data_IF_594146662937
#
_entry.id   IF_594146662937
#
_cell.length_a   1.000
_cell.length_b   1.000
_cell.length_c   1.000
_cell.angle_alpha   90.00
_cell.angle_beta   90.00
_cell.angle_gamma   90.00
#
_symmetry.space_group_name_H-M   'P 1'
#
loop_
_entity.id
_entity.type
_entity.pdbx_description
1 polymer ?
#
# COMPACT_ATOMS: atom_id res chain seq x y z
N UNK A 1 8.57 -21.63 -20.20
CA UNK A 1 7.71 -20.67 -19.76
C UNK A 1 8.11 -19.95 -18.63
N UNK A 2 8.84 -18.91 -18.69
CA UNK A 2 8.58 -18.06 -16.85
C UNK A 2 7.36 -18.10 -16.80
N UNK A 3 7.24 -18.34 -15.12
CA UNK A 3 5.95 -18.32 -14.67
C UNK A 3 6.20 -16.28 -14.73
N UNK A 4 4.68 -16.26 -14.79
CA UNK A 4 4.06 -14.91 -15.10
C UNK A 4 4.25 -14.45 -13.40
N UNK A 5 4.67 -12.84 -13.25
CA UNK A 5 5.25 -12.32 -11.88
C UNK A 5 4.54 -11.21 -11.55
N UNK A 6 4.32 -10.86 -10.33
CA UNK A 6 3.41 -9.19 -10.21
C UNK A 6 4.34 -8.16 -10.37
N UNK A 7 4.30 -7.18 -11.12
CA UNK A 7 4.96 -6.11 -11.84
C UNK A 7 4.29 -4.94 -10.67
N UNK A 8 5.33 -4.35 -9.79
CA UNK A 8 4.86 -3.02 -9.20
C UNK A 8 5.48 -1.77 -9.28
N UNK A 9 4.95 -0.37 -9.74
CA UNK A 9 5.34 0.53 -9.78
C UNK A 9 5.21 1.58 -9.09
N UNK A 10 6.18 1.92 -7.85
CA UNK A 10 6.30 2.84 -6.90
C UNK A 10 7.73 3.01 -6.42
N UNK A 11 7.41 3.88 -5.22
CA UNK A 11 8.65 3.91 -4.47
C UNK A 11 8.81 3.56 -3.24
N UNK A 12 10.24 3.25 -2.99
CA UNK A 12 10.15 3.46 -1.39
C UNK A 12 10.18 4.78 -0.77
N UNK A 13 9.89 5.20 0.88
CA UNK A 13 10.16 5.94 1.13
C UNK A 13 10.94 5.62 2.94
N UNK A 14 11.15 6.56 3.13
CA UNK A 14 11.59 6.26 4.52
C UNK A 14 10.24 7.39 5.47
N UNK A 15 9.95 6.95 5.95
CA UNK A 15 8.48 7.19 6.95
C UNK A 15 9.91 7.67 8.38
N UNK A 16 9.90 8.82 8.76
CA UNK A 16 9.91 9.94 9.92
C UNK A 16 8.84 10.16 10.93
N UNK A 17 8.78 9.77 11.50
CA UNK A 17 7.29 9.38 12.60
C UNK A 17 7.87 10.20 13.83
N UNK A 18 6.79 11.30 14.39
CA UNK A 18 7.69 12.02 15.89
C UNK A 18 6.53 12.32 16.44
N UNK A 19 6.45 12.88 17.70
CA UNK A 19 5.78 13.89 18.43
C UNK A 19 5.91 15.07 18.48
N UNK A 20 4.94 16.13 18.16
CA UNK A 20 5.37 17.59 18.21
C UNK A 20 4.85 18.06 16.49
N UNK A 21 5.07 19.31 16.63
CA UNK A 21 4.86 19.84 15.58
C UNK A 21 6.39 19.65 14.35
N UNK A 22 6.27 19.62 13.11
CA UNK A 22 7.27 19.32 11.92
C UNK A 22 8.09 20.37 12.29
N UNK A 23 9.34 20.44 11.81
CA UNK A 23 10.47 21.25 12.39
C UNK A 23 10.69 21.32 13.38
N UNK A 24 9.71 20.84 14.11
CA UNK A 24 10.58 21.31 16.16
C UNK A 24 10.31 19.38 16.86
N UNK A 25 10.64 18.71 15.68
CA UNK A 25 10.48 17.23 15.92
C UNK A 25 10.93 16.84 17.02
N UNK A 26 9.90 16.32 18.32
CA UNK A 26 10.25 15.67 19.80
C UNK A 26 10.58 14.30 19.90
N UNK A 27 11.73 13.63 20.85
CA UNK A 27 11.44 12.46 20.95
C UNK A 27 10.22 12.16 21.51
N UNK A 28 9.81 10.69 21.30
CA UNK A 28 10.94 10.11 20.54
C UNK A 28 10.64 10.29 18.95
N UNK A 29 11.57 10.07 17.92
CA UNK A 29 11.13 9.58 16.96
C UNK A 29 11.87 8.30 16.40
N UNK A 30 10.94 7.93 15.57
CA UNK A 30 10.46 6.68 14.59
C UNK A 30 11.07 6.38 13.13
N UNK A 31 11.80 5.93 12.85
CA UNK A 31 12.47 6.11 11.12
C UNK A 31 11.99 4.52 10.91
N UNK A 32 11.51 4.28 9.63
CA UNK A 32 11.12 2.79 9.06
C UNK A 32 11.09 3.25 7.69
N UNK A 33 11.01 1.92 6.83
CA UNK A 33 10.61 1.75 5.73
C UNK A 33 8.90 2.10 5.26
N UNK A 34 8.87 3.12 4.04
CA UNK A 34 7.46 3.29 3.89
C UNK A 34 7.18 3.05 2.38
N UNK A 35 6.41 3.78 1.81
CA UNK A 35 5.39 3.86 0.90
C UNK A 35 4.75 2.41 0.44
N UNK A 36 3.47 2.89 -0.19
CA UNK A 36 2.11 1.99 -0.35
C UNK A 36 2.76 0.73 -1.09
N UNK A 37 3.57 0.88 -2.84
CA UNK A 37 3.65 -0.05 -3.40
C UNK A 37 4.79 -0.99 -3.17
N UNK A 38 5.72 -0.52 -1.95
CA UNK A 38 6.91 -0.76 -1.69
C UNK A 38 6.24 -2.02 -0.27
N UNK A 39 5.26 -1.35 0.79
CA UNK A 39 4.79 -2.48 1.57
C UNK A 39 3.63 -3.62 0.95
N UNK A 40 3.40 -3.09 -0.14
CA UNK A 40 2.85 -4.31 -1.09
C UNK A 40 3.51 -5.25 -1.64
N UNK A 41 4.71 -5.17 -2.19
CA UNK A 41 5.77 -5.70 -2.79
C UNK A 41 6.41 -6.88 -1.37
N UNK A 42 6.73 -6.61 -0.58
CA UNK A 42 7.36 -7.11 0.61
C UNK A 42 5.77 -8.20 1.72
N UNK A 43 4.89 -7.56 1.00
CA UNK A 43 3.46 -7.96 1.87
C UNK A 43 3.05 -9.43 0.53
N UNK A 44 3.70 -9.08 -0.92
CA UNK A 44 3.23 -10.07 -1.85
C UNK A 44 4.44 -11.27 -1.62
N UNK A 45 6.04 -10.83 -1.30
CA UNK A 45 7.13 -11.63 -1.25
C UNK A 45 6.79 -12.42 0.10
N UNK A 46 6.39 -12.18 1.23
CA UNK A 46 6.29 -13.12 2.48
C UNK A 46 5.60 -14.13 2.43
N UNK A 47 4.21 -13.80 1.40
CA UNK A 47 3.47 -14.82 0.71
C UNK A 47 3.60 -15.90 -0.16
N UNK A 48 4.94 -16.03 -0.43
CA UNK A 48 5.72 -16.70 -1.66
C UNK A 48 5.41 -16.50 -2.96
N UNK A 49 5.04 -15.12 -3.35
CA UNK A 49 4.61 -14.64 -4.49
C UNK A 49 6.33 -14.10 -4.99
N UNK A 50 6.35 -13.86 -6.23
CA UNK A 50 7.77 -13.63 -6.73
C UNK A 50 7.69 -11.87 -7.28
N UNK A 51 7.82 -10.93 -6.51
CA UNK A 51 7.36 -9.90 -7.01
C UNK A 51 8.52 -9.18 -7.91
N UNK A 52 8.23 -8.15 -8.58
CA UNK A 52 9.46 -7.20 -9.51
C UNK A 52 8.93 -6.09 -9.20
N UNK A 53 9.63 -5.27 -8.59
CA UNK A 53 9.49 -3.80 -7.62
C UNK A 53 10.54 -2.95 -9.10
N UNK A 54 9.83 -1.99 -9.62
CA UNK A 54 10.15 -0.83 -10.65
C UNK A 54 9.98 0.24 -10.66
N UNK A 55 11.10 0.84 -9.65
CA UNK A 55 11.50 2.17 -9.04
C UNK A 55 12.79 3.53 -9.87
N UNK A 56 12.99 4.27 -9.55
CA UNK A 56 14.57 4.83 -9.64
C UNK A 56 15.27 4.66 -8.90
N UNK A 57 16.55 5.16 -9.48
CA UNK A 57 17.40 4.79 -8.34
C UNK A 57 18.03 5.75 -7.77
N UNK A 58 17.78 5.64 -6.58
CA UNK A 58 17.99 6.52 -5.25
C UNK A 58 19.13 6.83 -5.01
N UNK A 59 19.76 7.97 -4.57
CA UNK A 59 20.81 8.86 -4.38
C UNK A 59 21.29 8.96 -2.99
N UNK A 60 22.22 9.23 -2.36
CA UNK A 60 22.20 9.22 -0.77
C UNK A 60 22.87 8.20 -0.24
N UNK A 61 23.49 8.52 1.22
CA UNK A 61 23.58 7.73 2.18
C UNK A 61 22.87 6.42 2.09
N UNK A 62 21.57 6.73 2.05
CA UNK A 62 20.53 5.05 2.54
C UNK A 62 20.31 4.75 1.09
N UNK A 63 20.72 5.32 -0.46
CA UNK A 63 20.47 4.43 -1.00
C UNK A 63 20.75 2.94 -1.07
N UNK A 64 21.79 2.51 -0.39
CA UNK A 64 22.28 1.31 -0.34
C UNK A 64 21.25 0.07 0.31
N UNK A 65 21.05 0.73 1.19
CA UNK A 65 20.25 -0.09 2.23
C UNK A 65 18.78 -0.03 2.03
N UNK A 66 18.50 0.61 0.82
CA UNK A 66 17.01 0.19 0.11
C UNK A 66 17.12 -0.86 -0.40
N UNK A 67 18.04 -1.16 -1.03
CA UNK A 67 18.57 -2.16 -1.98
C UNK A 67 19.01 -3.43 -1.06
N UNK A 68 19.26 -3.50 0.17
CA UNK A 68 19.45 -4.63 0.98
C UNK A 68 18.40 -5.03 1.75
N UNK A 69 16.97 -3.64 1.95
CA UNK A 69 16.24 -4.27 2.71
C UNK A 69 14.78 -4.71 1.27
N UNK A 70 14.76 -4.59 0.53
CA UNK A 70 14.13 -5.36 -0.42
C UNK A 70 14.70 -6.68 -0.97
N UNK A 71 15.65 -6.66 -0.92
CA UNK A 71 16.08 -8.37 -0.95
C UNK A 71 15.99 -8.76 0.40
N UNK A 72 16.17 -8.50 1.45
CA UNK A 72 16.17 -9.05 2.36
C UNK A 72 14.57 -9.66 2.84
N UNK A 73 13.77 -8.89 2.19
CA UNK A 73 11.76 -9.43 2.27
C UNK A 73 12.20 -9.99 0.47
N UNK A 74 13.14 -10.35 0.17
CA UNK A 74 12.50 -11.45 -1.03
C UNK A 74 11.74 -10.74 -1.95
N UNK A 75 12.11 -9.19 -2.27
CA UNK A 75 11.36 -8.62 -3.49
C UNK A 75 12.82 -8.46 -4.36
N UNK A 76 12.65 -8.83 -5.89
CA UNK A 76 13.50 -8.57 -6.97
C UNK A 76 12.91 -7.19 -7.22
N UNK A 77 13.98 -6.17 -7.31
CA UNK A 77 14.21 -5.05 -7.73
C UNK A 77 15.00 -4.53 -8.97
N UNK A 78 14.16 -3.84 -10.32
CA UNK A 78 14.72 -3.06 -11.37
C UNK A 78 14.04 -1.81 -11.13
N UNK A 79 15.95 -1.09 -11.51
CA UNK A 79 15.62 0.79 -11.56
C UNK A 79 15.69 0.78 -13.08
N UNK A 80 14.70 2.21 -13.33
CA UNK A 80 15.12 2.79 -14.65
C UNK A 80 16.29 3.62 -14.13
N UNK A 81 16.89 4.08 -15.66
CA UNK A 81 17.93 4.36 -15.55
C UNK A 81 17.38 6.00 -15.42
N UNK A 82 17.20 6.97 -14.44
CA UNK A 82 16.95 8.17 -13.59
C UNK A 82 17.01 7.85 -12.39
N UNK A 83 17.84 9.39 -11.69
CA UNK A 83 18.23 9.28 -10.22
C UNK A 83 17.58 10.06 -9.42
N UNK A 84 16.98 9.55 -8.16
CA UNK A 84 16.18 10.60 -7.74
C UNK A 84 16.69 10.59 -5.99
N UNK A 85 16.81 11.34 -5.17
CA UNK A 85 16.86 11.53 -3.72
C UNK A 85 15.56 10.30 -3.14
N UNK A 86 15.80 9.82 -1.58
CA UNK A 86 15.29 8.69 -1.62
C UNK A 86 14.04 9.46 -0.86
N UNK A 87 12.98 9.09 -1.14
CA UNK A 87 11.29 9.87 -0.61
C UNK A 87 11.99 10.43 0.79
N UNK A 88 11.02 11.26 1.30
CA UNK A 88 11.02 11.09 3.04
C UNK A 88 9.82 11.44 3.09
N UNK A 89 8.83 10.13 4.30
CA UNK A 89 7.59 11.19 4.57
C UNK A 89 7.07 11.24 6.29
N UNK A 90 7.42 12.69 6.35
CA UNK A 90 7.41 12.91 7.41
C UNK A 90 5.80 13.29 8.19
N UNK A 91 5.62 12.79 9.55
CA UNK A 91 4.39 12.90 9.89
C UNK A 91 4.54 13.07 11.28
N UNK A 92 3.57 13.98 11.97
CA UNK A 92 3.06 14.64 13.27
C UNK A 92 2.82 13.60 13.71
N UNK A 93 2.78 13.17 15.17
CA UNK A 93 1.71 12.11 15.86
C UNK A 93 1.12 13.27 17.16
N UNK A 94 -0.07 13.04 17.30
CA UNK A 94 -0.94 13.34 18.81
C UNK A 94 -0.90 11.70 18.86
N UNK A 95 -1.47 11.70 20.27
CA UNK A 95 -1.87 10.23 20.88
C UNK A 95 -2.12 8.90 19.60
N UNK A 96 -0.65 8.76 18.79
CA UNK A 96 -0.17 8.08 18.33
C UNK A 96 -0.83 7.92 17.02
N UNK A 97 -1.52 8.90 16.42
CA UNK A 97 -2.54 9.83 15.73
C UNK A 97 -1.52 10.46 14.38
N UNK A 98 -1.39 10.30 12.98
CA UNK A 98 -1.35 11.18 12.41
C UNK A 98 -2.07 12.59 12.02
N UNK A 99 -1.51 13.75 12.56
CA UNK A 99 -2.04 14.87 13.18
C UNK A 99 -1.82 15.89 11.42
N UNK A 100 -0.43 15.90 11.04
CA UNK A 100 0.36 16.69 10.20
C UNK A 100 0.99 16.00 9.09
N UNK A 101 1.41 15.77 8.12
CA UNK A 101 2.19 15.36 7.63
C UNK A 101 3.21 15.85 5.96
N UNK A 102 4.35 15.80 5.92
CA UNK A 102 4.90 16.12 5.02
C UNK A 102 5.84 14.95 3.89
N UNK A 103 5.76 15.37 2.46
CA UNK A 103 6.32 14.81 1.95
C UNK A 103 7.52 15.20 1.02
N UNK A 104 8.45 14.81 0.93
CA UNK A 104 9.84 15.19 0.25
C UNK A 104 10.07 13.99 -0.80
N UNK A 105 10.56 14.52 -2.10
CA UNK A 105 11.11 13.69 -3.18
C UNK A 105 10.09 13.38 -4.08
N UNK A 106 9.15 14.14 -3.87
CA UNK A 106 7.95 13.79 -5.73
C UNK A 106 8.42 13.68 -6.66
N UNK A 107 9.85 14.15 -7.07
CA UNK A 107 10.29 13.77 -8.24
C UNK A 107 10.81 12.44 -8.55
N UNK A 108 11.24 11.65 -7.49
CA UNK A 108 11.02 10.23 -7.72
C UNK A 108 10.42 9.23 -8.28
N UNK A 109 8.73 9.49 -7.96
CA UNK A 109 7.81 9.02 -8.54
C UNK A 109 7.50 9.51 -9.61
N UNK A 110 7.68 10.85 -9.67
CA UNK A 110 7.28 12.13 -11.05
C UNK A 110 8.55 11.36 -12.25
N UNK A 111 9.46 10.64 -12.19
CA UNK A 111 10.35 10.41 -12.98
C UNK A 111 10.26 9.23 -13.20
N UNK A 112 8.81 8.35 -13.07
CA UNK A 112 8.32 7.37 -13.50
C UNK A 112 7.46 7.25 -14.63
N UNK A 113 7.88 8.36 -15.52
CA UNK A 113 6.86 8.79 -16.65
C UNK A 113 6.60 7.43 -17.92
N UNK A 114 5.34 7.60 -17.98
CA UNK A 114 4.67 6.50 -19.62
C UNK A 114 6.07 6.34 -20.33
N UNK A 115 6.86 7.50 -20.83
CA UNK A 115 7.88 7.28 -21.31
C UNK A 115 9.09 6.29 -21.62
N UNK A 116 9.41 6.72 -19.97
CA UNK A 116 10.25 5.85 -19.51
C UNK A 116 10.11 4.25 -19.27
N UNK A 117 8.82 4.29 -18.69
CA UNK A 117 8.03 3.20 -18.61
C UNK A 117 8.06 1.73 -19.78
N UNK A 118 7.41 2.92 -20.91
CA UNK A 118 7.29 1.80 -22.49
C UNK A 118 8.84 1.65 -22.74
N UNK A 119 10.48 1.93 -22.27
CA UNK A 119 11.06 1.83 -22.66
C UNK A 119 11.32 0.25 -22.07
N UNK A 120 10.81 -0.39 -20.94
CA UNK A 120 10.24 -1.51 -20.16
C UNK A 120 8.86 -1.93 -20.33
N UNK A 121 8.55 -2.20 -21.58
CA UNK A 121 7.17 -2.36 -22.20
C UNK A 121 7.57 -4.42 -22.36
N UNK A 122 9.00 -5.05 -22.30
CA UNK A 122 8.99 -6.22 -22.47
C UNK A 122 8.95 -6.80 -20.44
N UNK A 123 8.57 -6.11 -19.68
CA UNK A 123 8.22 -6.47 -18.15
C UNK A 123 6.98 -6.64 -18.17
N UNK A 124 5.61 -5.73 -18.99
CA UNK A 124 4.68 -5.69 -18.76
C UNK A 124 3.93 -7.53 -19.80
N UNK A 125 4.89 -7.79 -20.55
CA UNK A 125 3.90 -9.04 -21.34
C UNK A 125 4.57 -10.17 -20.46
N UNK A 126 5.32 -10.12 -19.51
CA UNK A 126 5.62 -10.88 -18.12
C UNK A 126 4.82 -10.93 -16.81
N UNK A 127 4.03 -9.42 -16.96
CA UNK A 127 3.13 -9.65 -15.80
C UNK A 127 2.04 -10.22 -15.62
N UNK A 128 1.61 -10.94 -14.16
CA UNK A 128 0.83 -11.48 -13.79
C UNK A 128 -0.25 -10.30 -13.19
N UNK A 129 -0.11 -9.20 -13.01
CA UNK A 129 -0.76 -8.44 -12.64
C UNK A 129 0.02 -6.83 -12.40
N UNK A 130 -0.39 -5.60 -12.84
CA UNK A 130 0.42 -4.28 -12.72
C UNK A 130 -0.50 -3.53 -11.63
N UNK A 131 0.61 -3.59 -10.53
CA UNK A 131 0.42 -2.44 -9.07
C UNK A 131 1.22 -1.22 -9.12
N UNK A 132 0.40 0.25 -9.10
CA UNK A 132 0.60 1.14 -8.60
C UNK A 132 -0.39 2.01 -7.66
N UNK A 133 0.15 3.04 -7.07
CA UNK A 133 -0.08 3.77 -5.76
C UNK A 133 -0.78 5.17 -6.91
N UNK A 134 -1.59 5.69 -6.33
CA UNK A 134 -2.41 6.79 -6.34
C UNK A 134 -1.06 8.22 -6.33
N UNK A 135 -0.05 7.79 -5.22
CA UNK A 135 1.09 8.55 -5.30
C UNK A 135 1.49 9.15 -6.65
N UNK A 136 1.64 7.99 -7.91
CA UNK A 136 1.87 8.38 -9.18
C UNK A 136 1.26 9.60 -9.74
N UNK A 137 2.04 10.08 -10.76
CA UNK A 137 1.57 11.18 -11.52
C UNK A 137 0.21 10.59 -12.20
N UNK A 138 -0.99 11.15 -12.37
CA UNK A 138 -2.08 11.03 -13.29
C UNK A 138 -1.51 10.65 -14.84
N UNK A 139 -0.69 10.53 -15.37
CA UNK A 139 -0.43 10.07 -16.97
C UNK A 139 0.06 9.16 -17.18
N UNK A 140 0.71 8.99 -15.79
CA UNK A 140 1.47 7.09 -15.36
C UNK A 140 0.31 6.93 -15.15
N UNK A 141 -0.82 7.03 -14.05
CA UNK A 141 -1.48 6.06 -13.73
C UNK A 141 -2.64 5.75 -15.08
N UNK A 142 -3.17 6.69 -15.61
CA UNK A 142 -3.72 6.19 -17.04
C UNK A 142 -3.16 5.81 -18.29
N UNK A 143 -1.73 5.42 -18.26
CA UNK A 143 -0.98 4.87 -19.33
C UNK A 143 -0.57 3.40 -18.56
N UNK A 144 -0.42 3.16 -17.55
CA UNK A 144 0.00 2.15 -17.04
C UNK A 144 -1.64 0.47 -17.05
N UNK A 145 -2.54 1.86 -16.64
CA UNK A 145 -4.07 1.38 -16.95
C UNK A 145 -4.48 0.63 -18.27
N UNK A 146 -4.04 1.71 -19.34
CA UNK A 146 -3.93 1.36 -20.97
C UNK A 146 -2.72 0.20 -21.05
N UNK A 147 -1.90 0.12 -20.75
CA UNK A 147 -0.38 -0.79 -21.17
C UNK A 147 -1.04 -1.92 -20.52
N UNK A 148 -1.52 -2.31 -19.18
CA UNK A 148 -2.01 -3.42 -18.58
C UNK A 148 -3.37 -4.40 -19.37
N UNK A 149 -4.61 -3.32 -19.62
CA UNK A 149 -5.75 -3.48 -20.43
C UNK A 149 -5.20 -3.74 -22.00
N UNK A 150 -4.31 -3.34 -22.92
CA UNK A 150 -4.05 -3.81 -23.82
C UNK A 150 -3.29 -5.22 -24.17
N UNK A 151 -3.03 -5.52 -22.99
CA UNK A 151 -2.14 -7.11 -22.57
C UNK A 151 -2.90 -7.90 -22.45
N UNK A 152 -4.54 -7.73 -21.61
CA UNK A 152 -5.04 -8.56 -21.30
C UNK A 152 -4.38 -8.63 -19.61
N UNK A 153 -3.89 -7.90 -18.76
CA UNK A 153 -3.22 -7.97 -17.35
C UNK A 153 -3.99 -7.42 -16.46
N UNK A 154 -4.67 -8.15 -15.28
CA UNK A 154 -5.19 -7.21 -14.04
C UNK A 154 -4.32 -5.92 -13.57
N UNK A 155 -5.02 -4.83 -13.66
CA UNK A 155 -4.06 -3.65 -12.37
C UNK A 155 -4.95 -3.47 -11.28
N UNK A 156 -3.99 -3.40 -10.77
CA UNK A 156 -4.40 -3.04 -9.14
C UNK A 156 -4.00 -1.34 -8.92
N UNK A 157 -4.76 -0.70 -8.11
CA UNK A 157 -4.62 0.66 -8.09
C UNK A 157 -5.13 1.03 -6.51
N UNK A 158 -4.07 1.28 -6.00
CA UNK A 158 -4.07 1.41 -4.45
C UNK A 158 -3.91 3.16 -4.02
N UNK A 159 -4.80 3.66 -3.13
CA UNK A 159 -5.27 4.84 -2.47
C UNK A 159 -4.05 4.54 -1.58
N UNK A 160 -2.97 5.86 -1.60
CA UNK A 160 -2.02 6.07 -0.98
C UNK A 160 -2.18 7.30 -0.22
N UNK A 161 -3.17 8.16 -0.24
CA UNK A 161 -3.83 9.75 0.72
C UNK A 161 -4.88 9.75 -0.01
N UNK A 162 -5.67 10.94 1.11
CA UNK A 162 -6.84 11.37 1.01
C UNK A 162 -6.86 12.26 -0.06
N UNK A 163 -5.54 13.01 -0.34
CA UNK A 163 -5.48 14.27 -0.99
C UNK A 163 -5.69 13.59 -2.56
N UNK A 164 -4.96 12.26 -2.69
CA UNK A 164 -4.79 11.80 -3.85
C UNK A 164 -6.17 10.88 -4.51
N UNK A 165 -7.31 10.76 -4.23
CA UNK A 165 -8.29 10.07 -4.48
C UNK A 165 -9.31 10.40 -5.36
N UNK A 166 -8.67 11.86 -6.17
CA UNK A 166 -9.15 12.28 -8.12
C UNK A 166 -8.28 11.70 -8.33
N UNK A 167 -7.12 10.93 -8.04
CA UNK A 167 -6.44 9.63 -9.44
C UNK A 167 -7.30 8.66 -9.33
N UNK A 168 -8.34 7.88 -8.64
CA UNK A 168 -8.40 6.56 -8.56
C UNK A 168 -8.83 6.13 -9.63
N UNK A 169 -9.16 7.03 -10.91
CA UNK A 169 -10.26 6.76 -12.09
C UNK A 169 -9.20 7.65 -13.19
N UNK A 170 -7.89 7.15 -13.34
CA UNK A 170 -7.21 8.31 -13.81
C UNK A 170 -7.68 8.10 -15.75
N UNK A 171 -7.95 9.70 -15.72
CA UNK A 171 -8.17 9.84 -17.30
C UNK A 171 -9.87 9.32 -17.28
N UNK A 172 -10.69 8.56 -16.36
CA UNK A 172 -11.75 8.02 -16.57
C UNK A 172 -11.76 6.47 -16.74
N UNK A 173 -10.46 5.77 -16.70
CA UNK A 173 -10.15 4.45 -16.62
C UNK A 173 -10.18 4.12 -15.23
N UNK A 174 -10.92 2.57 -15.43
CA UNK A 174 -10.70 1.69 -14.06
C UNK A 174 -10.16 0.78 -13.79
N UNK A 175 -9.71 0.53 -12.46
CA UNK A 175 -8.89 -0.88 -12.19
C UNK A 175 -9.69 -1.73 -12.56
N UNK A 176 -8.83 -3.27 -12.24
CA UNK A 176 -9.57 -4.01 -12.26
C UNK A 176 -9.79 -4.84 -10.24
N UNK A 177 -8.89 -3.78 -9.74
CA UNK A 177 -9.30 -3.78 -8.19
C UNK A 177 -8.54 -2.33 -7.75
N UNK A 178 -9.23 -1.82 -6.92
CA UNK A 178 -8.75 -0.88 -6.42
C UNK A 178 -9.23 -1.30 -4.57
N UNK A 179 -8.34 -0.73 -3.88
CA UNK A 179 -7.74 -0.34 -2.23
C UNK A 179 -7.48 0.65 -2.09
N UNK A 180 -8.95 1.01 -0.85
CA UNK A 180 -8.74 2.47 -0.09
C UNK A 180 -9.21 2.27 1.43
N UNK A 181 -9.17 3.43 2.17
CA UNK A 181 -10.30 3.52 3.24
C UNK A 181 -11.18 3.81 2.90
N UNK A 182 -12.70 3.89 3.86
CA UNK A 182 -13.82 4.50 4.33
C UNK A 182 -13.92 6.57 4.25
N UNK A 183 -13.01 6.75 4.53
CA UNK A 183 -12.90 7.83 4.28
C UNK A 183 -12.13 8.59 3.06
N UNK A 184 -11.18 8.01 2.41
CA UNK A 184 -10.85 8.13 1.03
C UNK A 184 -11.80 7.89 0.25
N UNK A 185 -13.13 6.95 0.05
CA UNK A 185 -14.20 6.34 -0.60
C UNK A 185 -15.05 7.69 -0.36
N UNK A 186 -15.32 8.17 0.65
CA UNK A 186 -16.35 9.48 0.77
C UNK A 186 -15.96 10.45 0.25
N UNK A 187 -14.67 10.96 0.58
CA UNK A 187 -13.94 12.02 -0.40
C UNK A 187 -13.92 12.04 -1.77
N UNK A 188 -14.20 10.62 -2.81
CA UNK A 188 -14.09 10.04 -3.92
C UNK A 188 -15.47 10.61 -4.76
N UNK A 189 -16.33 10.05 -3.07
CA UNK A 189 -18.09 10.05 -3.93
C UNK A 189 -18.53 11.56 -3.71
N UNK A 190 -17.98 12.20 -2.98
CA UNK A 190 -18.28 13.53 -2.65
C UNK A 190 -19.13 13.23 -1.62
N UNK A 191 -19.81 12.34 -1.04
CA UNK A 191 -20.21 12.76 -0.25
C UNK A 191 -20.22 11.48 0.73
N UNK A 192 -21.34 11.36 2.27
CA UNK A 192 -21.14 10.73 3.38
C UNK A 192 -21.61 9.45 2.83
N UNK A 193 -21.18 7.74 3.66
CA UNK A 193 -21.35 7.35 3.27
C UNK A 193 -21.84 6.18 4.77
N UNK A 194 -23.20 6.15 5.20
CA UNK A 194 -23.27 6.06 6.48
C UNK A 194 -23.04 4.43 6.80
N UNK A 195 -23.58 4.00 5.95
CA UNK A 195 -23.35 2.54 5.97
C UNK A 195 -22.98 1.54 5.00
N UNK A 196 -23.00 -0.16 5.13
CA UNK A 196 -22.20 -0.72 4.29
C UNK A 196 -22.71 -0.70 3.07
N UNK A 197 -24.55 -0.46 2.64
CA UNK A 197 -24.50 -0.57 1.41
C UNK A 197 -24.34 0.83 0.37
N UNK A 198 -24.28 1.84 0.87
CA UNK A 198 -23.51 3.10 0.48
C UNK A 198 -21.77 3.01 0.29
N UNK A 199 -21.19 1.82 1.11
CA UNK A 199 -19.92 1.67 1.10
C UNK A 199 -20.04 0.98 -0.18
N UNK A 200 -20.82 -0.37 -0.21
CA UNK A 200 -20.98 -1.19 -1.45
C UNK A 200 -21.31 -0.29 -2.86
N UNK A 201 -22.06 1.04 -2.72
CA UNK A 201 -22.64 1.17 -3.87
C UNK A 201 -21.08 2.05 -4.30
N UNK A 202 -20.78 3.31 -3.59
CA UNK A 202 -19.57 3.80 -4.30
C UNK A 202 -18.38 3.32 -4.63
N UNK A 203 -18.58 2.14 -4.12
CA UNK A 203 -16.91 1.29 -3.49
C UNK A 203 -16.91 1.01 -5.34
N UNK A 204 -18.32 -0.03 -5.96
CA UNK A 204 -18.26 -0.26 -7.36
C UNK A 204 -18.34 0.47 -8.30
N UNK A 205 -18.33 1.73 -7.84
CA UNK A 205 -18.27 2.72 -9.08
C UNK A 205 -16.89 3.21 -9.18
N UNK A 206 -15.78 2.29 -8.87
CA UNK A 206 -14.41 2.45 -9.05
C UNK A 206 -13.55 2.09 -9.48
N UNK A 207 -14.36 0.31 -9.99
CA UNK A 207 -14.05 -0.74 -10.45
C UNK A 207 -14.55 -1.18 -11.99
N UNK A 208 -13.49 -1.44 -12.87
CA UNK A 208 -14.22 -2.18 -14.28
C UNK A 208 -15.32 -3.59 -13.93
N UNK A 209 -15.46 -4.12 -15.00
CA UNK A 209 -16.69 -5.24 -14.70
C UNK A 209 -16.02 -6.42 -14.68
N UNK A 210 -16.50 -6.71 -13.35
CA UNK A 210 -16.01 -8.00 -12.97
C UNK A 210 -14.64 -7.76 -11.69
N UNK A 211 -14.14 -6.71 -11.92
CA UNK A 211 -13.29 -6.01 -10.87
C UNK A 211 -13.84 -5.82 -9.08
N UNK A 212 -12.96 -5.71 -8.61
CA UNK A 212 -13.13 -5.54 -7.38
C UNK A 212 -12.47 -4.24 -6.20
N UNK A 213 -13.26 -3.91 -5.19
CA UNK A 213 -12.92 -2.69 -4.28
C UNK A 213 -12.82 -3.21 -3.19
N UNK A 214 -11.64 -3.08 -2.43
CA UNK A 214 -11.49 -3.35 -0.90
C UNK A 214 -11.56 -1.97 -0.06
N UNK A 215 -12.45 -2.31 0.63
CA UNK A 215 -12.65 -0.78 1.52
C UNK A 215 -12.16 -1.48 2.86
N UNK A 216 -11.11 -0.43 3.50
CA UNK A 216 -10.97 -0.62 5.13
C UNK A 216 -11.97 0.29 5.75
N UNK A 217 -12.24 -0.84 6.92
CA UNK A 217 -13.27 0.15 7.80
C UNK A 217 -12.63 0.04 8.81
N UNK A 218 -11.10 0.50 9.38
CA UNK A 218 -10.50 0.49 10.79
C UNK A 218 -10.93 -0.88 11.25
N UNK A 219 -11.26 -0.21 12.42
CA UNK A 219 -11.79 -1.39 13.81
C UNK A 219 -12.81 -2.22 13.07
N UNK A 220 -13.55 -2.26 12.14
CA UNK A 220 -14.64 -2.80 12.18
C UNK A 220 -14.03 -3.61 10.52
N UNK A 221 -12.85 -3.82 10.51
CA UNK A 221 -11.86 -4.95 9.68
C UNK A 221 -12.27 -4.36 8.35
N UNK A 222 -12.63 -5.08 6.97
CA UNK A 222 -12.90 -4.50 5.61
C UNK A 222 -13.73 -5.20 4.73
N UNK A 223 -14.20 -4.26 3.70
CA UNK A 223 -15.40 -5.29 3.20
C UNK A 223 -14.39 -5.22 1.37
N UNK A 224 -14.67 -6.33 1.17
CA UNK A 224 -14.77 -6.63 -0.50
C UNK A 224 -16.02 -6.66 -1.61
N UNK A 225 -15.82 -5.58 -2.33
CA UNK A 225 -17.07 -5.18 -3.05
C UNK A 225 -16.73 -5.73 -4.29
N UNK A 226 -17.36 -6.65 -4.41
CA UNK A 226 -17.49 -6.55 -6.42
C UNK A 226 -17.93 -5.92 -6.98
N UNK A 227 -17.37 -5.67 -8.91
CA UNK A 227 -18.37 -5.14 -9.30
C UNK A 227 -19.88 -5.69 -9.83
N UNK A 228 -20.00 -6.70 -10.03
CA UNK A 228 -20.91 -6.85 -10.73
C UNK A 228 -22.66 -7.29 -9.58
N UNK A 229 -22.36 -6.16 -8.55
CA UNK A 229 -23.86 -6.25 -7.60
C UNK A 229 -23.41 -7.66 -6.60
N UNK A 230 -22.96 -8.52 -6.63
CA UNK A 230 -23.01 -9.98 -5.92
C UNK A 230 -22.72 -8.91 -4.55
N UNK A 231 -23.19 -10.01 -3.33
CA UNK A 231 -22.75 -9.68 -1.77
C UNK A 231 -22.12 -9.10 -1.60
N UNK A 232 -21.26 -8.25 -1.40
CA UNK A 232 -19.98 -7.74 -0.40
C UNK A 232 -19.91 -8.52 0.52
N UNK A 233 -18.10 -9.09 0.78
CA UNK A 233 -17.75 -10.45 1.33
C UNK A 233 -17.04 -9.02 2.70
N UNK A 234 -17.64 -9.42 4.25
CA UNK A 234 -16.67 -8.63 4.96
C UNK A 234 -15.90 -9.76 5.70
N UNK A 235 -14.54 -8.89 6.16
CA UNK A 235 -13.52 -9.47 6.76
C UNK A 235 -13.36 -8.27 8.03
N UNK A 236 -13.66 -9.69 9.23
CA UNK A 236 -13.90 -9.06 10.43
C UNK A 236 -12.38 -8.74 11.19
N UNK A 237 -11.92 -7.75 12.13
CA UNK A 237 -10.33 -7.10 12.20
C UNK A 237 -10.01 -8.73 12.56
N UNK A 238 -8.78 -8.76 13.15
CA UNK A 238 -8.14 -10.07 14.04
C UNK A 238 -8.10 -9.71 15.17
N UNK A 239 -8.66 -10.78 16.25
CA UNK A 239 -8.72 -10.71 17.55
C UNK A 239 -8.11 -10.01 18.00
N UNK A 240 -7.61 -8.96 18.71
CA UNK A 240 -6.89 -8.35 19.51
C UNK A 240 -6.52 -8.99 20.55
N UNK A 241 -5.17 -9.51 20.26
CA UNK A 241 -3.78 -9.73 21.50
C UNK A 241 -3.85 -8.49 21.99
N UNK A 242 -4.84 -8.22 22.69
CA UNK A 242 -4.56 -7.23 24.15
C UNK A 242 -3.93 -8.37 25.13
N UNK A 243 -2.74 -8.13 25.36
CA UNK A 243 -1.42 -8.81 26.11
C UNK A 243 -2.72 -8.11 28.01
N UNK A 244 -3.54 -8.94 28.38
CA UNK A 244 -3.64 -8.01 29.77
C UNK A 244 -2.42 -7.73 30.66
N UNK A 245 -2.46 -6.44 30.72
CA UNK A 245 -1.46 -5.75 31.49
C UNK A 245 -1.59 -6.10 32.97
N UNK A 246 -0.56 -6.87 33.60
CA UNK A 246 -0.85 -6.89 34.60
C UNK A 246 -0.62 -5.96 35.75
N UNK A 247 -1.39 -5.05 36.36
CA UNK A 247 -1.12 -4.33 37.62
C UNK A 247 -0.87 -5.31 38.71
N UNK A 248 0.02 -4.26 39.30
CA UNK A 248 0.79 -5.23 40.44
C UNK A 248 0.13 -5.75 41.97
N UNK A 249 0.54 -5.87 42.97
CA UNK A 249 2.30 -6.38 43.28
C UNK A 249 2.36 -7.69 44.21
N UNK A 250 3.45 -8.55 44.09
CA UNK A 250 3.77 -9.24 44.85
C UNK A 250 5.50 -9.67 45.03
N UNK A 251 6.00 -9.09 45.83
CA UNK A 251 7.36 -9.12 45.90
C UNK A 251 8.25 -10.67 46.11
N UNK A 252 9.07 -10.99 45.51
CA UNK A 252 10.36 -11.40 46.46
C UNK A 252 11.88 -11.52 44.89
N UNK A 253 13.11 -11.18 45.46
CA UNK A 253 14.29 -11.57 45.12
C UNK A 253 14.73 -12.11 43.92
N UNK A 254 16.10 -11.61 43.26
CA UNK A 254 17.37 -12.26 43.02
C UNK A 254 17.33 -11.70 41.42
N UNK A 255 18.16 -11.59 40.97
CA UNK A 255 18.80 -10.21 40.12
C UNK A 255 19.42 -10.65 38.83
N UNK A 256 19.87 -9.82 37.78
CA UNK A 256 20.90 -9.85 36.54
C UNK A 256 19.76 -10.38 35.67
N UNK A 257 19.93 -9.22 34.64
CA UNK A 257 20.71 -8.86 33.48
C UNK A 257 19.78 -7.96 32.44
N UNK A 258 20.70 -7.18 31.74
CA UNK A 258 20.05 -6.33 30.76
C UNK A 258 19.37 -5.18 30.92
N UNK A 259 20.14 -3.80 30.20
CA UNK A 259 19.60 -2.33 30.54
C UNK A 259 18.52 -2.69 29.20
N UNK A 260 17.04 -2.07 28.84
CA UNK A 260 16.73 -0.98 27.91
C UNK A 260 16.57 -2.10 26.72
N UNK A 261 15.54 -2.39 26.21
CA UNK A 261 14.55 -3.04 25.50
C UNK A 261 13.00 -2.10 25.98
N UNK A 262 12.82 -0.93 25.26
CA UNK A 262 11.96 -0.06 25.39
C UNK A 262 10.58 -1.44 25.18
N UNK A 263 9.40 -1.13 25.68
CA UNK A 263 8.74 -1.72 24.85
C UNK A 263 7.95 -1.17 23.90
N UNK A 264 7.65 -1.95 22.46
CA UNK A 264 7.21 -1.53 21.45
C UNK A 264 5.97 -0.63 21.23
N UNK A 265 5.23 0.53 21.47
CA UNK A 265 4.32 1.49 21.39
C UNK A 265 3.00 1.09 20.70
N UNK A 266 1.91 0.78 21.48
CA UNK A 266 0.85 -0.12 21.19
C UNK A 266 -0.11 0.72 19.89
N UNK A 267 -0.17 -0.28 18.72
CA UNK A 267 -0.92 0.61 17.82
C UNK A 267 -1.13 0.19 16.55
N UNK A 268 -2.24 -0.51 16.03
CA UNK A 268 -2.07 -0.50 14.25
C UNK A 268 -2.10 0.49 13.26
N UNK A 269 -1.30 0.77 12.20
CA UNK A 269 -1.08 2.27 11.93
C UNK A 269 -1.97 2.13 10.05
N UNK A 270 -2.81 2.83 9.68
CA UNK A 270 -3.33 2.44 8.77
C UNK A 270 -2.96 2.02 7.77
N UNK A 271 -2.22 2.12 7.06
CA UNK A 271 -1.65 1.69 5.67
C UNK A 271 -0.56 0.74 5.68
N UNK A 272 -0.21 0.38 6.80
CA UNK A 272 0.40 -1.34 7.36
C UNK A 272 -0.74 -2.28 7.00
N UNK A 273 -2.11 -2.00 7.67
CA UNK A 273 -3.33 -2.52 7.90
C UNK A 273 -3.58 -2.65 6.51
N UNK A 274 -3.69 -1.53 5.75
CA UNK A 274 -4.35 -2.12 4.07
C UNK A 274 -3.55 -2.20 3.45
N UNK A 275 -1.93 -2.46 3.45
CA UNK A 275 -1.41 -3.56 2.00
C UNK A 275 -1.21 -4.86 3.15
N UNK A 276 -1.95 -5.17 4.00
CA UNK A 276 -1.67 -6.58 4.63
C UNK A 276 -3.10 -6.99 4.35
N UNK A 277 -4.11 -6.23 4.48
CA UNK A 277 -5.59 -6.83 4.42
C UNK A 277 -5.05 -7.08 2.63
N UNK A 278 -4.63 -6.22 1.83
CA UNK A 278 -5.21 -6.21 0.37
C UNK A 278 -4.42 -7.68 0.41
N UNK A 279 -2.89 -7.61 0.55
CA UNK A 279 -2.44 -8.73 0.35
C UNK A 279 -2.94 -10.24 0.66
N UNK A 280 -3.41 -10.01 2.07
CA UNK A 280 -4.46 -11.29 2.32
C UNK A 280 -5.60 -11.43 1.71
N UNK A 281 -6.09 -10.75 0.89
CA UNK A 281 -7.49 -10.79 0.48
C UNK A 281 -6.75 -11.53 -0.93
N UNK A 282 -5.54 -11.11 -1.59
CA UNK A 282 -5.20 -11.36 -3.09
C UNK A 282 -4.30 -12.34 -3.12
N UNK A 283 -4.23 -13.12 -1.72
CA UNK A 283 -3.51 -14.28 -2.21
C UNK A 283 -4.36 -15.18 -1.15
N UNK A 284 -5.38 -14.90 -0.95
CA UNK A 284 -6.68 -16.08 -0.57
C UNK A 284 -6.71 -16.65 -1.89
N UNK A 285 -7.51 -18.13 -2.04
CA UNK A 285 -7.59 -19.16 -2.73
C UNK A 285 -9.02 -19.01 -2.99
N UNK A 286 -10.15 -18.02 -3.10
CA UNK A 286 -11.20 -16.71 -3.00
C UNK A 286 -10.83 -16.09 -4.33
N UNK A 287 -9.96 -15.66 -4.21
CA UNK A 287 -8.88 -14.31 -5.63
C UNK A 287 -8.68 -15.49 -6.68
N UNK A 288 -8.27 -16.63 -6.16
CA UNK A 288 -7.74 -17.88 -7.39
C UNK A 288 -9.04 -17.95 -8.55
N UNK A 289 -9.62 -18.33 -7.55
CA UNK A 289 -10.97 -18.64 -7.83
C UNK A 289 -12.00 -17.78 -9.28
N UNK A 290 -11.80 -16.44 -8.93
CA UNK A 290 -12.35 -15.34 -9.55
C UNK A 290 -11.54 -15.17 -10.87
N UNK A 291 -10.75 -15.77 -10.96
CA UNK A 291 -10.51 -15.77 -12.42
C UNK A 291 -11.41 -16.06 -13.39
N UNK A 292 -12.15 -15.12 -14.59
CA UNK A 292 -12.62 -15.57 -15.78
C UNK A 292 -11.94 -16.28 -16.24
N UNK A 293 -12.97 -17.69 -16.21
CA UNK A 293 -12.59 -19.24 -16.51
C UNK A 293 -12.69 -18.41 -18.38
N UNK A 294 -11.63 -18.97 -18.82
CA UNK A 294 -11.98 -18.39 -20.36
C UNK A 294 -12.48 -19.49 -21.06
N UNK A 295 -14.07 -19.01 -21.50
CA UNK A 295 -14.52 -20.02 -22.47
C UNK A 295 -13.95 -19.55 -23.81
#
# INVERSE_FOLDING_TARGET
MTAKRPLLVGTVTLDYLHEGPIGRALPPATLRWGGVIHNVACAMAARGSNPLFLTATYTGDLAPAVTGHLAAHGVDRLTLPVEAPLPLFEAQLIDGSVTDKYFVGQEALDLLTPGLLDTRADLFDNASVVVAGTDSHPATLAWLCTAARDRDIPFWLLSADPTEVHKLVPEGQHATFVSLNARELSLWAGADLPDHDAIAAAARELVTSGGHALVTLGPQGAVLVPADGTTPSTNPPPPSTATPSPSAPATSSSPASSPLASPPPPGPRPSANAATLTTTYLTTPAYTALRPTAQ
#
